data_IF_085196533346
#
_entry.id   IF_085196533346
#
_cell.length_a   1.000
_cell.length_b   1.000
_cell.length_c   1.000
_cell.angle_alpha   90.00
_cell.angle_beta   90.00
_cell.angle_gamma   90.00
#
_symmetry.space_group_name_H-M   'P 1'
#
loop_
_entity.id
_entity.type
_entity.pdbx_description
1 polymer ?
#
# COMPACT_ATOMS: atom_id res chain seq x y z
N UNK A 1 -13.41 -21.37 -4.05
CA UNK A 1 -14.52 -20.38 -2.62
C UNK A 1 -13.42 -19.42 -2.52
N UNK A 2 -14.41 -17.93 -2.35
CA UNK A 2 -13.44 -16.84 -2.36
C UNK A 2 -13.27 -16.60 -0.80
N UNK A 3 -11.85 -16.62 -0.47
CA UNK A 3 -11.17 -16.55 1.09
C UNK A 3 -11.37 -15.10 1.62
N UNK A 4 -12.48 -14.70 2.45
CA UNK A 4 -12.18 -13.02 2.85
C UNK A 4 -10.87 -12.91 3.07
N UNK A 5 -10.46 -11.80 2.83
CA UNK A 5 -9.12 -10.92 3.36
C UNK A 5 -9.52 -9.90 4.39
N UNK A 6 -9.09 -10.34 5.15
CA UNK A 6 -8.71 -9.54 6.18
C UNK A 6 -8.09 -8.13 6.61
N UNK A 7 -8.10 -6.98 6.59
CA UNK A 7 -7.17 -5.68 6.48
C UNK A 7 -7.81 -5.21 7.85
N UNK A 8 -6.79 -5.16 9.04
CA UNK A 8 -6.81 -4.48 9.89
C UNK A 8 -5.69 -3.51 9.91
N UNK A 9 -5.94 -2.77 11.04
CA UNK A 9 -4.97 -1.68 11.22
C UNK A 9 -3.52 -2.01 11.31
N UNK A 10 -3.13 -3.12 11.67
CA UNK A 10 -1.81 -3.46 11.72
C UNK A 10 -0.99 -4.25 10.32
N UNK A 11 -1.95 -4.65 9.79
CA UNK A 11 -1.55 -4.69 8.49
C UNK A 11 -1.21 -3.42 7.78
N UNK A 12 -2.57 -2.76 7.94
CA UNK A 12 -2.05 -1.21 6.97
C UNK A 12 -0.28 -0.68 7.91
N UNK A 13 -0.24 -0.60 9.01
CA UNK A 13 1.03 -0.66 9.74
C UNK A 13 2.25 -1.21 9.09
N UNK A 14 2.13 -2.33 9.27
CA UNK A 14 3.17 -2.84 8.68
C UNK A 14 3.52 -2.72 7.17
N UNK A 15 2.29 -2.95 5.86
CA UNK A 15 2.59 -2.20 4.40
C UNK A 15 3.54 -1.00 4.79
N UNK A 16 3.07 -0.20 5.51
CA UNK A 16 3.89 1.15 5.65
C UNK A 16 5.37 1.21 6.26
N UNK A 17 5.26 0.17 7.17
CA UNK A 17 6.96 0.66 7.54
C UNK A 17 7.75 -0.55 6.92
N UNK A 18 7.17 -1.40 5.94
CA UNK A 18 7.77 -2.40 5.18
C UNK A 18 6.78 -2.81 4.18
N UNK A 19 6.90 -1.86 3.20
CA UNK A 19 6.28 -2.03 1.57
C UNK A 19 6.84 -3.19 0.87
N UNK A 20 6.34 -3.74 0.19
CA UNK A 20 7.42 -4.55 -0.90
C UNK A 20 7.88 -3.58 -2.19
N UNK A 21 6.94 -2.42 -2.19
CA UNK A 21 6.81 -1.46 -3.08
C UNK A 21 6.40 0.08 -2.29
N UNK A 22 7.52 0.97 -2.29
CA UNK A 22 7.16 2.18 -2.46
C UNK A 22 7.23 3.58 -3.09
N UNK A 23 6.30 4.12 -3.54
CA UNK A 23 6.49 4.94 -4.66
C UNK A 23 6.50 6.56 -4.16
N UNK A 24 6.74 7.01 -3.99
CA UNK A 24 7.28 8.62 -3.87
C UNK A 24 6.33 9.40 -5.14
N UNK A 25 5.66 10.39 -4.59
CA UNK A 25 5.09 11.49 -5.56
C UNK A 25 5.33 12.63 -4.79
N UNK A 26 4.81 13.52 -5.65
CA UNK A 26 5.16 15.38 -5.34
C UNK A 26 4.60 15.83 -3.45
N UNK A 27 5.86 16.53 -2.62
CA UNK A 27 5.71 16.57 -1.36
C UNK A 27 5.62 15.60 -0.79
N UNK A 28 4.99 15.52 0.15
CA UNK A 28 5.36 14.39 1.19
C UNK A 28 4.25 13.09 1.26
N UNK A 29 3.55 12.99 -0.26
CA UNK A 29 2.67 11.80 -0.81
C UNK A 29 3.45 10.18 -0.83
N UNK A 30 2.69 9.80 -0.25
CA UNK A 30 4.02 8.53 -0.60
C UNK A 30 2.69 6.86 -0.97
N UNK A 31 3.13 6.02 -1.61
CA UNK A 31 1.92 5.48 -1.71
C UNK A 31 2.94 4.21 -1.58
N UNK A 32 2.63 3.38 -0.17
CA UNK A 32 3.28 1.57 0.23
C UNK A 32 2.03 0.62 -0.46
N UNK A 33 3.11 -0.27 -0.97
CA UNK A 33 2.24 -1.58 -1.68
C UNK A 33 2.65 -2.82 -0.37
N UNK A 34 1.64 -3.93 -0.36
CA UNK A 34 1.99 -5.25 0.09
C UNK A 34 1.14 -6.27 -0.47
N UNK A 35 1.45 -6.74 -0.67
CA UNK A 35 0.52 -8.32 -1.33
C UNK A 35 -0.25 -8.76 -0.56
N UNK A 36 -1.56 -9.06 -1.05
CA UNK A 36 -2.83 -9.78 -0.57
C UNK A 36 -3.17 -10.76 -0.70
N UNK A 37 -2.95 -11.15 -2.19
CA UNK A 37 -3.05 -12.80 -2.23
C UNK A 37 -1.87 -12.78 -3.95
N UNK A 38 -2.05 -13.97 -4.08
CA UNK A 38 -1.58 -13.99 -5.94
C UNK A 38 -1.58 -12.97 -6.96
N UNK A 39 -2.39 -12.42 -6.80
CA UNK A 39 -3.33 -10.69 -7.98
C UNK A 39 -3.28 -10.06 -7.31
N UNK A 40 -3.69 -9.77 -6.34
CA UNK A 40 -4.14 -8.40 -5.50
C UNK A 40 -2.98 -7.74 -4.49
N UNK A 41 -2.45 -6.27 -4.79
CA UNK A 41 -1.57 -5.96 -3.49
C UNK A 41 -2.99 -4.83 -2.65
N UNK A 42 -2.24 -4.82 -1.47
CA UNK A 42 -3.00 -3.37 -0.83
C UNK A 42 -1.72 -2.64 -1.19
N UNK A 43 -2.40 -1.47 -1.62
CA UNK A 43 -2.20 -0.09 -2.32
C UNK A 43 -2.83 1.03 -0.92
N UNK A 44 -1.71 1.86 0.25
CA UNK A 44 -1.48 2.77 1.31
C UNK A 44 -1.33 4.29 1.35
N UNK A 45 -2.20 5.03 0.47
CA UNK A 45 -2.15 6.28 0.28
C UNK A 45 -1.81 7.34 1.65
N UNK A 46 -0.43 7.56 1.55
CA UNK A 46 -0.51 8.38 3.22
C UNK A 46 0.45 9.66 2.70
N UNK A 47 0.70 10.48 3.93
CA UNK A 47 1.41 11.53 3.55
C UNK A 47 2.14 11.35 5.13
N UNK A 48 3.69 11.59 4.90
CA UNK A 48 4.60 11.31 6.08
C UNK A 48 4.78 12.96 6.52
N UNK A 49 4.73 13.06 7.93
CA UNK A 49 5.39 14.35 8.65
C UNK A 49 6.14 13.68 9.63
N UNK A 50 7.12 14.79 10.22
CA UNK A 50 8.31 14.50 11.17
C UNK A 50 7.72 13.43 11.89
N UNK A 51 6.13 13.38 13.06
CA UNK A 51 6.52 13.22 14.24
C UNK A 51 4.76 12.19 14.03
N UNK A 52 4.25 11.97 12.40
CA UNK A 52 3.15 11.10 12.36
C UNK A 52 2.90 11.13 10.60
N UNK A 53 1.62 10.12 10.84
CA UNK A 53 1.81 9.79 8.87
C UNK A 53 0.07 9.86 9.34
N UNK A 54 -0.54 10.42 8.15
CA UNK A 54 -1.71 10.47 8.05
C UNK A 54 -2.09 9.64 6.60
N UNK A 55 -3.13 8.75 6.76
CA UNK A 55 -3.54 7.24 5.90
C UNK A 55 -4.62 8.16 5.24
N UNK A 56 -4.50 8.47 3.91
CA UNK A 56 -5.30 8.88 3.11
C UNK A 56 -6.66 8.00 2.87
N UNK A 57 -6.15 7.00 2.12
CA UNK A 57 -7.19 6.03 1.08
C UNK A 57 -6.45 4.41 1.77
N UNK A 58 -7.04 3.43 1.81
CA UNK A 58 -6.18 2.53 1.10
C UNK A 58 -7.35 1.15 -0.08
N UNK A 59 -6.80 0.54 -0.53
CA UNK A 59 -7.58 0.27 -1.88
C UNK A 59 -6.58 -1.08 -2.30
N UNK A 60 -7.44 -2.22 -2.90
CA UNK A 60 -6.80 -2.93 -3.53
C UNK A 60 -6.48 -2.44 -4.81
N UNK A 61 -5.26 -3.22 -5.48
CA UNK A 61 -5.55 -2.85 -6.76
C UNK A 61 -4.61 -4.21 -7.14
N UNK A 62 -4.74 -5.09 -8.93
CA UNK A 62 -3.89 -5.99 -9.75
C UNK A 62 -2.36 -5.34 -9.20
N UNK A 63 -1.76 -6.87 -9.03
CA UNK A 63 -0.54 -6.97 -9.11
C UNK A 63 -0.37 -6.12 -10.53
N UNK A 64 -0.73 -7.17 -11.40
CA UNK A 64 0.39 -6.88 -13.00
C UNK A 64 0.17 -5.51 -13.57
N UNK A 65 -1.19 -4.48 -12.86
CA UNK A 65 -1.10 -3.13 -13.09
C UNK A 65 0.56 -1.79 -12.76
N UNK A 66 0.41 -3.06 -11.58
CA UNK A 66 2.05 -1.87 -10.93
C UNK A 66 3.18 -2.40 -10.90
N UNK A 67 3.34 -3.73 -11.15
CA UNK A 67 4.21 -4.10 -12.06
C UNK A 67 5.12 -3.58 -13.19
N UNK A 68 4.16 -3.15 -13.99
CA UNK A 68 4.55 -2.74 -15.59
C UNK A 68 4.91 -0.62 -15.20
N UNK A 69 4.74 -0.22 -13.83
CA UNK A 69 4.95 1.63 -13.61
C UNK A 69 6.64 1.20 -13.41
N UNK A 70 7.45 0.48 -13.31
CA UNK A 70 8.76 0.26 -12.93
C UNK A 70 9.99 0.92 -14.16
N UNK A 71 9.78 1.57 -15.44
CA UNK A 71 10.66 2.14 -15.87
C UNK A 71 11.48 3.68 -15.65
#
# INVERSE_FOLDING_TARGET
MLRPILIDSEFVRETIQFPERLETKEGNKRIAQKKLNENLVLRVVYRDFSSFIIVITLYPGRKTRYEQDSV
#
